data_IF_079596828246
#
_entry.id   IF_079596828246
#
_cell.length_a   1.000
_cell.length_b   1.000
_cell.length_c   1.000
_cell.angle_alpha   90.00
_cell.angle_beta   90.00
_cell.angle_gamma   90.00
#
_symmetry.space_group_name_H-M   'P 1'
#
loop_
_entity.id
_entity.type
_entity.pdbx_description
1 polymer ?
#
# COMPACT_ATOMS: atom_id res chain seq x y z
N UNK A 1 -2.10 6.65 6.73
CA UNK A 1 -2.89 7.05 7.20
C UNK A 1 -3.19 5.42 8.01
N UNK A 2 -2.39 6.14 10.04
CA UNK A 2 -2.43 4.74 10.32
C UNK A 2 -3.92 4.72 11.22
N UNK A 3 -4.71 3.74 10.94
CA UNK A 3 -5.44 3.52 11.42
C UNK A 3 -5.53 2.56 11.93
N UNK A 4 -5.92 1.90 13.56
CA UNK A 4 -5.81 0.51 13.43
C UNK A 4 -6.22 -0.60 13.02
N UNK A 5 -6.71 -1.43 13.09
CA UNK A 5 -7.31 -2.52 12.24
C UNK A 5 -8.55 -2.98 13.30
N UNK A 6 -8.45 -2.71 14.29
CA UNK A 6 -9.53 -2.48 15.34
C UNK A 6 -10.40 -1.02 14.91
N UNK A 7 -9.52 -0.80 14.36
CA UNK A 7 -10.77 1.02 13.93
C UNK A 7 -11.03 0.87 12.66
N UNK A 8 -10.61 0.13 11.71
CA UNK A 8 -10.94 -0.04 10.85
C UNK A 8 -12.22 -1.36 10.82
N UNK A 9 -12.19 -2.01 11.38
CA UNK A 9 -13.07 -3.12 11.50
C UNK A 9 -14.07 -2.48 12.42
N UNK A 10 -14.35 -1.82 13.47
CA UNK A 10 -15.36 -0.67 13.66
C UNK A 10 -15.83 0.36 12.59
N UNK A 11 -15.32 0.46 11.64
CA UNK A 11 -15.88 1.83 10.69
C UNK A 11 -16.96 0.15 9.42
N UNK A 12 -15.95 -0.62 9.13
CA UNK A 12 -16.82 -1.66 8.85
C UNK A 12 -17.91 -2.13 9.10
N UNK A 13 -18.12 -2.32 10.42
CA UNK A 13 -19.53 -2.58 11.36
C UNK A 13 -20.22 -1.40 11.63
N UNK A 14 -20.16 -0.63 11.56
CA UNK A 14 -20.71 0.88 11.48
C UNK A 14 -21.13 0.69 10.15
N UNK A 15 -20.49 1.16 8.84
CA UNK A 15 -21.49 0.72 7.81
C UNK A 15 -22.12 0.00 7.35
N UNK A 16 -22.33 -1.75 8.19
CA UNK A 16 -22.91 -2.83 8.21
C UNK A 16 -22.58 -3.98 7.45
N UNK A 17 -22.66 -5.17 8.64
CA UNK A 17 -22.73 -6.58 8.10
C UNK A 17 -24.15 -6.88 7.68
N UNK A 18 -24.32 -7.51 6.43
CA UNK A 18 -25.69 -7.94 6.14
C UNK A 18 -26.42 -6.59 5.46
N UNK A 19 -28.30 -6.48 6.17
CA UNK A 19 -29.17 -5.99 5.46
C UNK A 19 -29.13 -4.52 6.25
N UNK A 20 -28.08 -3.72 6.96
CA UNK A 20 -28.71 -2.77 7.54
C UNK A 20 -27.30 -1.79 6.85
N UNK A 21 -27.42 -1.22 5.66
CA UNK A 21 -26.26 -0.64 5.53
C UNK A 21 -26.50 0.91 6.00
N UNK A 22 -25.64 1.70 6.69
CA UNK A 22 -25.40 2.89 6.99
C UNK A 22 -24.51 4.05 5.56
N UNK A 23 -24.99 5.28 5.09
CA UNK A 23 -24.16 5.70 4.47
C UNK A 23 -22.68 6.23 4.95
N UNK A 24 -21.85 6.62 4.23
CA UNK A 24 -20.37 6.20 4.95
C UNK A 24 -20.32 8.22 5.37
N UNK A 25 -21.03 8.87 5.16
CA UNK A 25 -21.29 10.06 6.26
C UNK A 25 -21.87 9.82 7.34
N UNK A 26 -23.07 9.12 7.39
CA UNK A 26 -23.13 9.17 8.56
C UNK A 26 -22.11 8.38 9.35
N UNK A 27 -21.57 7.26 8.83
CA UNK A 27 -20.56 6.50 9.53
C UNK A 27 -18.83 7.44 9.88
N UNK A 28 -18.61 7.98 9.31
CA UNK A 28 -18.00 9.30 9.21
C UNK A 28 -18.23 10.07 10.80
N UNK A 29 -19.31 10.72 10.90
CA UNK A 29 -19.90 11.41 11.63
C UNK A 29 -19.83 10.64 13.09
N UNK A 30 -20.57 9.19 14.02
CA UNK A 30 -20.66 8.20 14.45
C UNK A 30 -19.30 7.90 15.09
N UNK A 31 -18.30 7.96 14.15
CA UNK A 31 -17.14 7.29 14.01
C UNK A 31 -16.12 8.50 15.06
N UNK A 32 -16.42 9.68 14.68
CA UNK A 32 -15.66 10.76 14.65
C UNK A 32 -15.92 11.37 16.13
N UNK A 33 -17.73 10.99 16.50
CA UNK A 33 -18.24 11.38 17.41
C UNK A 33 -17.51 10.67 18.70
N UNK A 34 -16.87 9.50 18.43
CA UNK A 34 -16.73 8.09 19.38
C UNK A 34 -15.05 8.41 19.74
N UNK A 35 -14.42 8.87 18.03
CA UNK A 35 -12.48 8.93 18.42
C UNK A 35 -12.16 10.41 18.12
N UNK A 36 -12.76 11.13 18.53
CA UNK A 36 -12.46 12.84 18.50
C UNK A 36 -11.00 12.64 18.36
N UNK A 37 -9.96 11.65 18.55
CA UNK A 37 -8.56 12.69 18.74
C UNK A 37 -8.18 11.72 17.00
N UNK A 38 -9.14 10.74 16.20
CA UNK A 38 -8.40 10.12 15.14
C UNK A 38 -9.70 10.61 14.21
N UNK A 39 -10.08 11.52 13.98
CA UNK A 39 -11.08 11.89 12.61
C UNK A 39 -10.80 11.52 11.34
N UNK A 40 -11.92 10.57 10.59
CA UNK A 40 -11.64 10.18 9.31
C UNK A 40 -12.83 10.99 8.45
N UNK A 41 -12.22 11.07 7.28
CA UNK A 41 -13.18 11.70 6.01
C UNK A 41 -14.05 10.63 5.37
N UNK A 42 -15.10 10.80 4.68
CA UNK A 42 -15.65 10.03 3.68
C UNK A 42 -14.96 9.23 2.78
N UNK A 43 -14.24 9.99 2.56
CA UNK A 43 -13.18 9.25 1.40
C UNK A 43 -12.37 7.96 1.79
N UNK A 44 -11.91 8.51 3.46
CA UNK A 44 -11.11 6.82 3.93
C UNK A 44 -12.13 5.78 4.23
N UNK A 45 -13.45 6.51 4.68
CA UNK A 45 -15.01 5.68 5.23
C UNK A 45 -14.72 4.89 3.76
N UNK A 46 -14.81 5.13 2.76
CA UNK A 46 -15.26 4.59 1.37
C UNK A 46 -14.11 3.77 0.80
N UNK A 47 -12.85 4.08 1.33
CA UNK A 47 -11.41 3.51 0.68
C UNK A 47 -11.22 1.99 1.39
N UNK A 48 -12.29 2.33 2.82
CA UNK A 48 -11.72 0.80 3.67
C UNK A 48 -12.40 -0.12 3.39
N UNK A 49 -13.47 0.33 3.03
CA UNK A 49 -15.14 -0.26 2.25
C UNK A 49 -14.57 -1.46 1.45
N UNK A 50 -13.89 -0.54 0.48
CA UNK A 50 -13.72 -0.68 -1.30
C UNK A 50 -12.54 -2.06 -1.06
N UNK A 51 -11.38 -1.60 -0.39
CA UNK A 51 -10.48 -2.39 -0.01
C UNK A 51 -11.18 -3.87 0.69
N UNK A 52 -11.60 -3.57 1.36
CA UNK A 52 -12.25 -5.12 2.49
C UNK A 52 -13.32 -5.78 1.46
N UNK A 53 -14.38 -5.08 0.32
CA UNK A 53 -14.38 -5.78 -0.21
C UNK A 53 -13.73 -6.12 -1.83
N UNK A 54 -12.85 -5.94 -2.27
CA UNK A 54 -11.37 -6.37 -2.81
C UNK A 54 -10.96 -7.37 -2.44
N UNK A 55 -10.20 -7.30 -1.01
CA UNK A 55 -9.15 -8.34 -0.92
C UNK A 55 -9.60 -8.69 0.37
N UNK A 56 -10.72 -8.89 0.77
CA UNK A 56 -11.40 -9.39 2.53
C UNK A 56 -10.27 -9.09 3.34
N UNK A 57 -9.78 -8.23 3.35
CA UNK A 57 -8.72 -8.27 4.79
C UNK A 57 -9.39 -5.96 5.26
N UNK A 58 -8.36 -6.21 6.72
CA UNK A 58 -8.29 -4.98 7.17
C UNK A 58 -6.58 -4.43 7.32
N UNK A 59 -6.52 -5.54 7.39
CA UNK A 59 -4.67 -5.10 7.97
C UNK A 59 -4.25 -4.34 6.29
N UNK A 60 -3.41 -3.11 6.67
CA UNK A 60 -2.56 -2.79 5.72
C UNK A 60 -1.52 -3.76 4.61
N UNK A 61 -2.20 -2.89 3.36
CA UNK A 61 -1.06 -3.66 2.28
C UNK A 61 -0.06 -3.16 2.47
N UNK A 62 1.07 -3.90 2.62
CA UNK A 62 2.43 -3.46 2.73
C UNK A 62 2.82 -2.49 1.19
N UNK A 63 2.99 -1.08 1.51
CA UNK A 63 3.46 -0.26 0.49
C UNK A 63 4.36 -0.87 -0.43
N UNK A 64 4.15 -1.30 -1.63
CA UNK A 64 5.26 -1.71 -2.58
C UNK A 64 6.06 -1.02 -3.12
N UNK A 65 7.26 -1.06 -2.17
CA UNK A 65 8.24 -0.16 -2.29
C UNK A 65 9.45 -0.71 -3.66
N UNK A 66 9.51 0.28 -4.26
CA UNK A 66 10.47 -0.95 -5.36
C UNK A 66 11.55 -1.86 -4.72
N UNK A 67 11.48 -2.79 -5.42
CA UNK A 67 12.28 -4.08 -5.09
C UNK A 67 13.17 -3.46 -5.56
N UNK A 68 14.13 -3.71 -4.20
CA UNK A 68 15.45 -3.62 -4.22
C UNK A 68 16.36 -4.23 -5.43
N UNK A 69 17.28 -3.85 -5.98
CA UNK A 69 17.89 -4.82 -7.04
C UNK A 69 18.95 -6.07 -5.83
N UNK A 70 18.26 -7.58 -6.29
CA UNK A 70 18.50 -8.62 -5.53
C UNK A 70 20.23 -8.48 -5.10
N UNK A 71 20.85 -9.04 -4.23
CA UNK A 71 22.02 -8.80 -3.99
C UNK A 71 23.01 -8.83 -4.57
N UNK A 72 22.81 -10.18 -5.56
CA UNK A 72 23.46 -11.16 -6.42
C UNK A 72 23.76 -9.89 -7.46
N UNK A 73 23.03 -9.14 -7.82
CA UNK A 73 23.16 -8.56 -9.19
C UNK A 73 23.91 -7.11 -8.76
N UNK A 74 23.83 -7.13 -7.31
CA UNK A 74 24.50 -5.42 -7.36
C UNK A 74 26.04 -5.68 -7.37
N UNK A 75 26.95 -6.46 -7.27
CA UNK A 75 28.51 -6.75 -7.37
C UNK A 75 28.63 -6.74 -8.63
N UNK A 76 27.60 -7.42 -10.32
CA UNK A 76 27.78 -7.16 -11.32
C UNK A 76 27.68 -5.66 -11.98
N UNK A 77 26.56 -4.93 -11.03
CA UNK A 77 26.15 -3.56 -11.61
C UNK A 77 27.52 -2.20 -11.27
N UNK A 78 28.04 -3.02 -10.01
CA UNK A 78 29.17 -2.24 -9.09
C UNK A 78 30.34 -2.23 -10.33
N UNK A 79 30.63 -3.42 -10.07
CA UNK A 79 32.00 -3.91 -11.38
C UNK A 79 31.86 -3.20 -12.84
N UNK A 80 30.55 -3.42 -13.79
CA UNK A 80 30.39 -2.85 -14.50
C UNK A 80 30.13 -1.06 -14.83
N UNK A 81 29.97 -0.74 -13.49
CA UNK A 81 29.95 0.81 -13.51
C UNK A 81 31.59 1.51 -13.21
N UNK A 82 32.20 0.55 -12.48
CA UNK A 82 33.68 0.33 -12.57
C UNK A 82 34.33 0.37 -14.01
N UNK A 83 34.02 -0.24 -14.97
CA UNK A 83 34.51 -0.91 -15.87
C UNK A 83 34.41 -0.11 -17.16
N UNK A 84 32.75 1.00 -17.11
CA UNK A 84 32.17 1.58 -17.78
C UNK A 84 31.81 3.14 -17.46
N UNK A 85 32.84 3.94 -16.99
CA UNK A 85 32.72 4.65 -16.21
C UNK A 85 31.48 5.79 -16.82
N UNK A 86 32.04 5.88 -18.16
CA UNK A 86 31.42 6.63 -19.26
C UNK A 86 30.20 6.86 -19.42
N UNK A 87 29.34 5.34 -18.90
CA UNK A 87 27.81 5.12 -19.22
C UNK A 87 27.24 5.46 -18.13
N UNK A 88 25.71 6.05 -18.04
CA UNK A 88 25.13 6.54 -17.33
C UNK A 88 24.63 5.59 -16.42
N UNK A 89 25.08 5.59 -14.80
CA UNK A 89 24.37 4.35 -14.19
C UNK A 89 23.25 3.95 -14.14
N UNK A 90 22.49 4.43 -14.71
CA UNK A 90 20.70 4.32 -15.63
C UNK A 90 20.82 3.26 -16.47
N UNK A 91 21.40 3.51 -17.58
CA UNK A 91 21.79 2.57 -18.41
C UNK A 91 22.17 0.74 -17.85
N UNK A 92 23.31 1.07 -17.12
CA UNK A 92 23.70 -0.17 -16.13
C UNK A 92 23.26 -0.71 -15.60
N UNK A 93 22.43 -0.07 -14.67
CA UNK A 93 21.26 -0.86 -14.34
C UNK A 93 20.09 -1.78 -15.28
N UNK A 94 19.76 -0.81 -16.31
CA UNK A 94 18.75 -1.29 -16.86
C UNK A 94 19.25 -2.80 -17.66
N UNK A 95 20.42 -2.74 -18.32
CA UNK A 95 20.90 -4.13 -19.12
C UNK A 95 20.78 -5.03 -17.95
N UNK A 96 21.10 -4.71 -16.19
CA UNK A 96 21.15 -6.00 -15.85
C UNK A 96 20.01 -6.66 -15.62
N UNK A 97 18.67 -5.29 -15.40
CA UNK A 97 17.74 -5.95 -14.61
C UNK A 97 16.51 -6.77 -15.95
N UNK A 98 16.80 -6.81 -17.43
CA UNK A 98 16.97 -7.35 -18.76
C UNK A 98 16.98 -8.78 -18.08
N UNK A 99 17.61 -9.22 -17.06
CA UNK A 99 18.15 -10.68 -17.20
C UNK A 99 17.18 -11.43 -16.16
N UNK A 100 16.43 -10.89 -15.56
CA UNK A 100 15.71 -11.22 -14.67
C UNK A 100 14.31 -11.74 -14.56
N UNK A 101 13.95 -11.49 -16.44
CA UNK A 101 12.71 -12.16 -17.21
C UNK A 101 13.05 -13.20 -18.22
N UNK A 102 13.67 -14.14 -17.83
CA UNK A 102 14.05 -14.81 -18.86
C UNK A 102 14.19 -16.35 -18.27
N UNK A 103 14.19 -16.56 -17.09
CA UNK A 103 14.23 -18.13 -16.66
C UNK A 103 13.43 -17.78 -15.01
#
# INVERSE_FOLDING_TARGET
MNLSDTQRIEILILLGCGDKTRTQEQVCEIFNSKCPDRRISQSTGSRIENKFREFGNVTDIPKSGKKGTFYEHKLDILLDIQDNLHKPTKQVAAVNDDFTHKL
#
